data_IF_008516269125
#
_entry.id   IF_008516269125
#
_cell.length_a   1.000
_cell.length_b   1.000
_cell.length_c   1.000
_cell.angle_alpha   90.00
_cell.angle_beta   90.00
_cell.angle_gamma   90.00
#
_symmetry.space_group_name_H-M   'P 1'
#
loop_
_entity.id
_entity.type
_entity.pdbx_description
1 polymer ?
#
# COMPACT_ATOMS: atom_id res chain seq x y z
N UNK A 1 14.46 25.10 7.39
CA UNK A 1 15.57 24.76 6.36
C UNK A 1 15.44 23.88 5.82
N UNK A 2 16.46 24.24 4.35
CA UNK A 2 16.56 23.44 3.21
C UNK A 2 16.89 22.11 3.79
N UNK A 3 16.68 21.24 3.31
CA UNK A 3 17.83 19.67 3.54
C UNK A 3 19.15 19.62 3.53
N UNK A 4 19.23 19.20 4.56
CA UNK A 4 20.90 19.17 4.88
C UNK A 4 21.34 18.54 4.12
N UNK A 5 22.87 19.07 3.49
CA UNK A 5 23.94 18.05 2.79
C UNK A 5 23.69 16.59 2.82
N UNK A 6 23.57 16.24 3.86
CA UNK A 6 23.97 15.02 4.59
C UNK A 6 22.71 13.71 4.44
N UNK A 7 21.73 14.69 4.30
CA UNK A 7 20.35 13.53 3.73
C UNK A 7 20.08 13.67 3.08
N UNK A 8 20.41 14.35 1.85
CA UNK A 8 20.21 14.42 0.29
C UNK A 8 21.59 12.81 -0.31
N UNK A 9 22.61 13.11 0.38
CA UNK A 9 23.67 12.05 0.18
C UNK A 9 23.22 10.82 0.51
N UNK A 10 22.83 10.51 1.55
CA UNK A 10 22.55 9.34 2.53
C UNK A 10 21.28 8.90 1.84
N UNK A 11 20.19 10.05 1.18
CA UNK A 11 19.18 9.20 0.06
C UNK A 11 19.74 8.84 -0.88
N UNK A 12 20.90 10.08 -1.81
CA UNK A 12 21.48 8.88 -3.10
C UNK A 12 21.95 7.67 -2.85
N UNK A 13 22.44 7.53 -1.72
CA UNK A 13 23.29 6.53 -1.43
C UNK A 13 22.48 5.20 -1.17
N UNK A 14 21.51 5.88 -0.51
CA UNK A 14 20.42 4.24 -0.17
C UNK A 14 19.75 4.40 -1.36
N UNK A 15 19.07 5.17 -2.51
CA UNK A 15 18.40 5.00 -3.80
C UNK A 15 19.40 3.64 -4.49
N UNK A 16 20.78 4.48 -4.96
CA UNK A 16 22.09 3.65 -5.68
C UNK A 16 22.22 2.29 -5.56
N UNK A 17 22.17 2.27 -4.09
CA UNK A 17 22.33 1.19 -3.27
C UNK A 17 20.83 -0.19 -3.36
N UNK A 18 20.03 0.52 -3.09
CA UNK A 18 18.51 -0.07 -3.88
C UNK A 18 18.62 -0.61 -4.90
N UNK A 19 18.78 -0.05 -6.09
CA UNK A 19 18.67 0.55 -7.39
C UNK A 19 19.85 -0.75 -7.85
N UNK A 20 21.17 -0.99 -7.08
CA UNK A 20 22.30 -1.69 -7.78
C UNK A 20 21.74 -3.60 -6.73
N UNK A 21 21.14 -3.44 -5.64
CA UNK A 21 20.37 -4.46 -5.06
C UNK A 21 19.31 -5.37 -6.08
N UNK A 22 18.60 -4.28 -6.50
CA UNK A 22 17.92 -4.76 -7.91
C UNK A 22 18.36 -5.22 -8.93
N UNK A 23 19.58 -4.85 -8.87
CA UNK A 23 20.50 -5.16 -10.29
C UNK A 23 21.62 -6.74 -10.14
N UNK A 24 21.68 -6.83 -9.00
CA UNK A 24 23.07 -7.88 -8.72
C UNK A 24 21.90 -8.98 -8.64
N UNK A 25 20.25 -9.36 -8.58
CA UNK A 25 19.81 -10.61 -8.99
C UNK A 25 18.95 -11.50 -8.00
N UNK A 26 18.61 -10.82 -7.03
CA UNK A 26 17.87 -11.30 -6.02
C UNK A 26 16.68 -11.18 -6.63
N UNK A 27 16.38 -10.42 -7.30
CA UNK A 27 14.95 -9.86 -7.84
C UNK A 27 14.73 -10.96 -9.01
N UNK A 28 15.65 -11.35 -10.07
CA UNK A 28 15.14 -12.14 -11.22
C UNK A 28 14.75 -13.39 -10.58
N UNK A 29 15.42 -14.19 -9.35
CA UNK A 29 15.28 -15.50 -9.20
C UNK A 29 13.80 -15.53 -8.44
N UNK A 30 13.61 -14.78 -7.65
CA UNK A 30 12.36 -13.99 -6.84
C UNK A 30 11.00 -13.87 -7.68
N UNK A 31 10.97 -12.98 -8.71
CA UNK A 31 10.16 -12.80 -9.61
C UNK A 31 9.92 -14.15 -10.74
N UNK A 32 10.88 -14.34 -11.01
CA UNK A 32 10.47 -15.92 -12.10
C UNK A 32 9.70 -16.53 -11.21
N UNK A 33 9.88 -17.51 -9.88
CA UNK A 33 9.01 -17.78 -9.57
C UNK A 33 7.32 -17.40 -9.05
N UNK A 34 7.24 -16.06 -9.23
CA UNK A 34 5.64 -15.50 -9.72
C UNK A 34 5.26 -15.53 -11.56
N UNK A 35 5.71 -15.72 -11.87
CA UNK A 35 5.81 -16.43 -13.40
C UNK A 35 6.23 -15.09 -13.99
N UNK A 36 7.06 -13.81 -13.26
CA UNK A 36 7.24 -12.33 -14.15
C UNK A 36 8.46 -12.98 -14.44
N UNK A 37 8.97 -12.37 -15.95
CA UNK A 37 10.27 -12.04 -16.42
C UNK A 37 10.98 -10.93 -15.43
N UNK A 38 12.50 -10.54 -15.12
CA UNK A 38 13.00 -9.72 -14.46
C UNK A 38 12.63 -8.17 -15.45
N UNK A 39 12.28 -7.91 -16.50
CA UNK A 39 11.83 -6.93 -17.35
C UNK A 39 10.54 -6.32 -16.77
N UNK A 40 9.56 -7.60 -16.52
CA UNK A 40 7.93 -7.41 -16.10
C UNK A 40 7.80 -7.10 -14.62
N UNK A 41 8.72 -7.44 -14.05
CA UNK A 41 8.90 -7.00 -12.11
C UNK A 41 9.77 -5.53 -12.41
N UNK A 42 10.17 -5.33 -12.72
CA UNK A 42 10.91 -3.80 -13.31
C UNK A 42 9.74 -2.89 -13.52
N UNK A 43 8.83 -3.29 -14.54
CA UNK A 43 8.16 -2.47 -15.17
C UNK A 43 6.53 -2.54 -13.89
N UNK A 44 6.77 -3.64 -13.65
CA UNK A 44 5.52 -3.19 -12.36
C UNK A 44 5.83 -2.48 -10.85
N UNK A 45 6.61 -2.78 -11.23
CA UNK A 45 7.37 -1.87 -9.60
C UNK A 45 7.60 -0.05 -9.85
N UNK A 46 7.99 0.20 -11.29
CA UNK A 46 7.92 1.15 -11.50
C UNK A 46 6.87 2.10 -11.84
N UNK A 47 5.75 1.13 -12.58
CA UNK A 47 4.55 2.06 -12.68
C UNK A 47 3.78 1.97 -11.19
N UNK A 48 4.17 0.85 -10.12
CA UNK A 48 3.65 1.01 -9.38
C UNK A 48 3.69 2.32 -8.40
N UNK A 49 4.99 2.63 -8.34
CA UNK A 49 5.90 3.33 -7.34
C UNK A 49 5.67 4.77 -8.43
N UNK A 50 5.25 5.46 -9.49
CA UNK A 50 4.47 6.36 -9.94
C UNK A 50 3.30 6.35 -10.22
N UNK A 51 2.31 5.23 -10.65
CA UNK A 51 1.17 4.96 -10.01
C UNK A 51 0.95 5.50 -8.80
N UNK A 52 1.51 5.04 -7.98
CA UNK A 52 1.07 5.69 -6.41
C UNK A 52 1.07 7.00 -6.33
N UNK A 53 1.50 8.27 -7.17
CA UNK A 53 1.23 9.28 -7.15
C UNK A 53 -0.28 9.88 -7.53
N UNK A 54 -0.68 8.90 -8.65
CA UNK A 54 -2.32 8.99 -9.01
C UNK A 54 -3.18 8.59 -7.80
N UNK A 55 -4.01 9.83 -7.75
CA UNK A 55 -5.46 9.31 -6.73
C UNK A 55 -6.32 9.16 -7.79
N UNK A 56 -7.25 8.41 -7.68
CA UNK A 56 -8.83 8.64 -9.14
C UNK A 56 -9.58 8.88 -8.08
N UNK A 57 -10.57 10.33 -7.68
CA UNK A 57 -11.54 10.49 -7.18
C UNK A 57 -12.78 9.24 -7.44
N UNK A 58 -13.70 8.60 -6.33
CA UNK A 58 -14.77 8.11 -6.53
C UNK A 58 -15.85 8.67 -6.07
N UNK A 59 -16.29 8.96 -4.71
CA UNK A 59 -17.20 9.55 -4.43
C UNK A 59 -16.48 10.74 -3.29
N UNK A 60 -17.45 11.83 -2.56
CA UNK A 60 -17.50 12.56 -1.71
C UNK A 60 -18.52 11.97 -0.60
N UNK A 61 -17.81 12.17 0.46
CA UNK A 61 -18.63 11.68 1.93
C UNK A 61 -18.47 13.49 3.03
N UNK A 62 -19.61 13.85 3.63
CA UNK A 62 -19.83 14.82 4.55
C UNK A 62 -18.66 14.31 5.87
N UNK A 63 -17.44 15.01 6.28
CA UNK A 63 -16.75 14.75 7.63
C UNK A 63 -17.60 15.53 9.13
N UNK A 64 -17.80 14.23 9.93
CA UNK A 64 -17.53 15.38 10.91
C UNK A 64 -16.63 16.41 11.42
N UNK A 65 -17.43 17.28 12.16
CA UNK A 65 -16.71 18.27 12.07
C UNK A 65 -14.83 18.06 12.79
N UNK A 66 -14.11 18.97 12.27
CA UNK A 66 -12.48 18.36 11.87
C UNK A 66 -12.37 19.03 13.89
N UNK A 67 -11.28 18.33 14.62
CA UNK A 67 -10.44 18.67 15.70
C UNK A 67 -9.81 20.20 15.73
N UNK A 68 -10.54 21.31 16.14
CA UNK A 68 -9.48 22.28 16.22
C UNK A 68 -8.29 22.12 15.38
N UNK A 69 -7.42 22.63 14.14
CA UNK A 69 -6.28 22.90 13.84
C UNK A 69 -5.69 23.95 14.43
N UNK A 70 -4.58 23.69 15.37
CA UNK A 70 -4.36 24.88 15.42
C UNK A 70 -3.64 26.14 14.80
N UNK A 71 -3.57 27.34 14.72
CA UNK A 71 -3.71 28.18 13.81
C UNK A 71 -2.24 28.12 13.21
N UNK A 72 -1.80 28.00 12.09
CA UNK A 72 -0.64 28.09 11.53
C UNK A 72 -0.02 29.47 11.49
N UNK A 73 1.15 29.50 12.00
CA UNK A 73 2.11 31.04 12.58
C UNK A 73 1.92 31.29 10.88
N UNK A 74 1.77 33.00 10.88
CA UNK A 74 1.62 33.46 9.91
C UNK A 74 3.01 33.35 8.84
N UNK A 75 4.18 33.01 9.58
CA UNK A 75 5.39 33.01 8.67
C UNK A 75 5.16 31.43 7.60
N UNK A 76 4.69 30.60 7.81
CA UNK A 76 4.44 29.45 7.25
C UNK A 76 3.89 28.91 6.39
N UNK A 77 2.46 30.24 6.53
CA UNK A 77 1.15 29.69 5.72
C UNK A 77 1.44 30.23 4.44
N UNK A 78 2.00 30.58 3.92
CA UNK A 78 2.16 31.11 2.37
C UNK A 78 3.00 29.67 1.79
N UNK A 79 3.87 29.19 2.09
CA UNK A 79 4.30 27.84 1.89
C UNK A 79 3.53 26.41 1.81
N UNK A 80 2.63 26.76 2.64
CA UNK A 80 1.52 25.39 3.35
C UNK A 80 0.91 25.25 2.67
N UNK A 81 0.59 26.60 2.12
CA UNK A 81 -1.09 27.08 1.87
C UNK A 81 -1.43 26.46 0.31
N UNK A 82 -0.16 26.16 -0.12
CA UNK A 82 -0.08 25.65 -1.64
C UNK A 82 -0.48 23.65 -1.51
N UNK A 83 0.07 23.00 -0.30
CA UNK A 83 -0.07 22.07 -0.19
C UNK A 83 -1.51 21.12 0.42
N UNK A 84 -1.89 22.22 1.31
CA UNK A 84 -2.82 21.45 1.84
C UNK A 84 -4.50 22.27 1.00
N UNK A 85 -4.76 21.23 0.47
CA UNK A 85 -6.32 21.40 0.02
C UNK A 85 -7.37 21.56 1.39
N UNK A 86 -8.05 23.11 1.14
CA UNK A 86 -8.94 23.76 1.46
C UNK A 86 -9.65 22.46 2.32
N UNK A 87 -10.23 22.05 3.70
CA UNK A 87 -10.81 21.16 3.90
C UNK A 87 -12.35 22.00 3.96
N UNK A 88 -13.18 21.29 3.07
CA UNK A 88 -14.12 22.27 2.55
C UNK A 88 -15.60 21.76 3.51
N UNK A 89 -15.41 20.89 5.03
CA UNK A 89 -16.19 19.77 5.25
C UNK A 89 -16.84 18.66 4.62
N UNK A 90 -15.94 18.24 3.50
CA UNK A 90 -15.97 17.25 2.83
C UNK A 90 -14.74 16.30 2.61
N UNK A 91 -14.69 15.48 2.24
CA UNK A 91 -13.85 14.26 2.37
C UNK A 91 -13.59 13.84 0.86
N UNK A 92 -13.17 13.76 0.03
CA UNK A 92 -12.69 13.30 -1.28
C UNK A 92 -12.50 11.43 -1.09
N UNK A 93 -13.43 10.42 -0.98
CA UNK A 93 -12.27 9.06 -1.33
C UNK A 93 -12.10 9.13 -2.83
N UNK A 94 -10.65 8.35 -2.84
CA UNK A 94 -10.14 8.37 -4.18
C UNK A 94 -9.40 6.94 -4.27
N UNK A 95 -9.07 6.12 -5.29
CA UNK A 95 -9.03 4.86 -5.43
C UNK A 95 -7.59 5.28 -5.70
N UNK A 96 -5.79 4.49 -5.50
CA UNK A 96 -4.77 4.67 -5.55
C UNK A 96 -4.34 4.04 -7.19
N UNK A 97 -3.95 4.44 -7.96
CA UNK A 97 -3.46 3.58 -8.91
C UNK A 97 -2.03 2.78 -8.50
N UNK A 98 -1.29 2.88 -7.89
CA UNK A 98 -0.29 2.22 -7.76
C UNK A 98 -0.08 1.40 -6.71
N UNK A 99 -1.31 1.33 -5.25
CA UNK A 99 -1.31 0.81 -4.55
C UNK A 99 -2.71 0.18 -4.39
N UNK A 100 -3.49 0.43 -5.41
CA UNK A 100 -5.16 -0.32 -5.14
C UNK A 100 -4.85 -1.06 -7.17
N UNK A 101 -4.97 -0.18 -7.87
CA UNK A 101 -5.34 -0.86 -8.55
C UNK A 101 -4.21 -1.66 -9.67
N UNK A 102 -3.14 -1.38 -9.38
CA UNK A 102 -2.00 -1.91 -10.39
C UNK A 102 -1.97 -3.51 -9.51
N UNK A 103 -1.92 -3.42 -8.33
CA UNK A 103 -2.11 -4.59 -6.97
C UNK A 103 -3.04 -5.42 -7.55
N UNK A 104 -4.19 -4.75 -7.70
CA UNK A 104 -5.78 -5.54 -7.64
C UNK A 104 -5.66 -6.35 -8.97
N UNK A 105 -5.03 -5.57 -10.02
CA UNK A 105 -4.78 -6.35 -11.66
C UNK A 105 -4.11 -7.52 -11.46
N UNK A 106 -2.66 -7.03 -10.47
CA UNK A 106 -1.57 -8.20 -10.84
C UNK A 106 -2.06 -9.64 -9.60
N UNK A 107 -2.80 -9.21 -8.67
CA UNK A 107 -3.26 -10.50 -8.01
C UNK A 107 -4.50 -11.15 -8.94
N UNK A 108 -4.95 -10.62 -9.92
CA UNK A 108 -6.11 -11.45 -10.94
C UNK A 108 -5.35 -11.88 -12.10
N UNK A 109 -3.59 -11.03 -12.45
CA UNK A 109 -2.60 -12.06 -13.17
C UNK A 109 -2.74 -13.09 -12.49
N UNK A 110 -2.02 -13.26 -11.28
CA UNK A 110 -1.68 -14.24 -10.32
C UNK A 110 -2.76 -15.75 -10.35
N UNK A 111 -3.81 -15.05 -10.52
CA UNK A 111 -5.07 -15.88 -10.01
C UNK A 111 -5.20 -16.83 -11.23
N UNK A 112 -5.32 -15.95 -12.21
CA UNK A 112 -5.18 -16.79 -14.17
C UNK A 112 -3.90 -17.94 -14.05
N UNK A 113 -2.63 -17.39 -13.28
CA UNK A 113 -1.46 -17.87 -14.09
C UNK A 113 -0.96 -19.17 -13.13
N UNK A 114 -1.68 -19.50 -12.29
CA UNK A 114 -1.06 -20.32 -10.86
C UNK A 114 -2.52 -20.88 -10.16
N UNK A 115 -2.66 -22.62 -10.42
CA UNK A 115 -3.45 -23.33 -10.39
C UNK A 115 -4.00 -23.21 -8.92
N UNK A 116 -4.28 -22.06 -8.12
CA UNK A 116 -4.65 -21.59 -6.95
C UNK A 116 -6.29 -22.28 -6.66
N UNK A 117 -6.36 -22.78 -5.56
CA UNK A 117 -8.17 -23.54 -5.56
C UNK A 117 -8.88 -21.94 -4.68
N UNK A 118 -10.02 -21.31 -5.28
CA UNK A 118 -10.85 -20.68 -4.87
C UNK A 118 -11.13 -20.44 -3.03
N UNK A 119 -11.30 -21.31 -2.79
CA UNK A 119 -11.75 -21.77 -1.30
C UNK A 119 -10.37 -21.35 -0.77
N UNK A 120 -9.32 -21.89 -0.67
CA UNK A 120 -7.88 -21.54 -0.41
C UNK A 120 -7.59 -19.93 -0.03
N UNK A 121 -8.00 -19.32 -1.81
CA UNK A 121 -7.71 -18.08 -1.57
C UNK A 121 -8.78 -17.33 -0.93
N UNK A 122 -10.46 -17.29 -0.89
CA UNK A 122 -11.29 -16.92 0.05
C UNK A 122 -10.80 -16.93 1.38
N UNK A 123 -10.02 -18.09 2.08
CA UNK A 123 -9.56 -18.31 3.30
C UNK A 123 -8.59 -17.50 4.02
N UNK A 124 -7.49 -17.47 2.77
CA UNK A 124 -5.85 -16.85 2.72
C UNK A 124 -7.03 -15.05 2.88
N UNK A 125 -7.57 -15.13 2.23
CA UNK A 125 -7.87 -13.18 2.09
C UNK A 125 -8.83 -12.92 2.96
N UNK A 126 -9.05 -13.57 3.87
CA UNK A 126 -10.39 -13.55 5.18
C UNK A 126 -9.44 -13.32 6.10
N UNK A 127 -8.72 -14.35 6.53
CA UNK A 127 -7.39 -13.98 7.85
C UNK A 127 -6.59 -13.72 7.70
N UNK A 128 -6.15 -12.75 6.28
CA UNK A 128 -4.97 -11.40 6.49
C UNK A 128 -6.02 -9.96 6.53
N UNK A 129 -7.05 -9.88 5.73
CA UNK A 129 -8.18 -8.86 6.55
C UNK A 129 -8.79 -8.78 7.44
N UNK A 130 -9.17 -9.83 8.35
CA UNK A 130 -9.32 -9.80 9.43
C UNK A 130 -8.07 -9.20 10.69
N UNK A 131 -7.23 -9.92 10.19
CA UNK A 131 -5.52 -8.92 11.25
C UNK A 131 -5.48 -7.79 10.60
N UNK A 132 -5.40 -7.66 9.59
CA UNK A 132 -5.24 -5.87 9.34
C UNK A 132 -6.53 -5.18 9.21
N UNK A 133 -7.40 -5.42 9.31
CA UNK A 133 -8.54 -4.75 10.06
C UNK A 133 -8.56 -4.41 11.64
N UNK A 134 -8.08 -5.27 12.42
CA UNK A 134 -7.26 -5.49 13.81
C UNK A 134 -6.59 -4.78 14.22
N UNK A 135 -5.24 -4.51 13.07
CA UNK A 135 -4.40 -3.37 13.70
C UNK A 135 -4.24 -2.23 13.05
N UNK A 136 -5.49 -2.16 12.05
CA UNK A 136 -5.46 -0.83 11.46
C UNK A 136 -5.97 0.48 11.87
N UNK A 137 -5.90 1.71 12.39
CA UNK A 137 -6.91 2.48 12.44
C UNK A 137 -6.60 3.84 11.82
N UNK A 138 -7.78 4.79 11.79
CA UNK A 138 -7.77 5.79 11.29
C UNK A 138 -6.98 7.04 12.15
N UNK A 139 -5.63 7.42 11.17
CA UNK A 139 -4.83 8.59 11.59
C UNK A 139 -5.14 9.93 11.26
N UNK A 140 -5.83 10.42 11.94
CA UNK A 140 -5.87 11.90 11.19
C UNK A 140 -4.72 12.79 10.33
N UNK A 141 -4.71 13.24 9.11
CA UNK A 141 -3.99 14.07 8.40
C UNK A 141 -3.04 12.51 7.88
N UNK A 142 -2.63 11.52 7.58
CA UNK A 142 -2.25 10.58 7.52
C UNK A 142 -3.15 9.43 6.82
N UNK A 143 -4.41 9.07 7.48
CA UNK A 143 -5.05 7.96 6.82
C UNK A 143 -5.48 6.91 7.19
N UNK A 144 -5.76 5.83 6.95
CA UNK A 144 -6.14 4.18 7.90
C UNK A 144 -4.23 4.13 7.56
N UNK A 145 -4.09 3.72 9.01
CA UNK A 145 -2.31 3.27 8.95
C UNK A 145 -2.49 2.17 9.83
N UNK A 146 -1.24 1.47 9.58
CA UNK A 146 -1.24 -0.22 10.60
C UNK A 146 0.30 0.14 10.94
N UNK A 147 0.72 -1.18 12.00
CA UNK A 147 2.06 -1.58 11.34
C UNK A 147 2.64 -1.87 10.05
N UNK A 148 3.88 -1.86 9.21
CA UNK A 148 4.05 -2.01 8.46
C UNK A 148 4.30 -3.41 7.86
N UNK A 149 4.65 -4.07 9.30
CA UNK A 149 5.36 -6.07 8.83
C UNK A 149 3.90 -6.32 9.20
N UNK A 150 3.12 -5.77 9.69
CA UNK A 150 1.73 -7.00 10.18
C UNK A 150 0.63 -7.30 9.01
N UNK A 151 0.82 -6.76 7.36
CA UNK A 151 0.29 -7.54 6.48
C UNK A 151 1.24 -8.82 5.66
N UNK A 152 2.46 -8.19 5.59
CA UNK A 152 3.33 -8.95 4.52
C UNK A 152 3.96 -10.59 5.63
N UNK A 153 4.13 -9.93 6.79
CA UNK A 153 4.58 -11.13 7.48
C UNK A 153 2.79 -12.03 7.97
N UNK A 154 2.02 -11.84 8.03
CA UNK A 154 0.75 -12.22 8.12
C UNK A 154 0.41 -13.29 7.00
N UNK A 155 0.36 -12.45 5.85
CA UNK A 155 0.21 -13.10 4.08
C UNK A 155 1.11 -13.84 4.06
N UNK A 156 2.69 -13.87 4.37
CA UNK A 156 3.29 -15.18 4.23
C UNK A 156 3.28 -16.59 5.24
N UNK A 157 2.70 -16.21 6.37
CA UNK A 157 2.80 -16.87 6.85
C UNK A 157 1.35 -18.01 7.07
N UNK A 158 0.27 -17.14 6.70
CA UNK A 158 -0.88 -17.52 5.73
C UNK A 158 -1.05 -18.62 4.86
N UNK A 159 0.00 -18.10 3.71
CA UNK A 159 0.31 -18.88 2.81
C UNK A 159 0.76 -19.87 2.66
N UNK A 160 1.85 -20.08 3.73
CA UNK A 160 2.56 -21.54 3.67
C UNK A 160 1.80 -22.18 4.61
N UNK A 161 0.97 -21.79 5.52
CA UNK A 161 0.43 -22.40 6.34
C UNK A 161 -1.03 -23.53 5.02
N UNK A 162 -1.60 -22.79 4.35
CA UNK A 162 -2.40 -23.08 3.85
C UNK A 162 -1.95 -24.06 2.22
N UNK A 163 -1.49 -23.24 1.35
CA UNK A 163 -0.37 -24.11 0.49
C UNK A 163 1.16 -23.74 0.03
N UNK A 164 1.78 -24.52 0.91
CA UNK A 164 2.99 -24.13 0.96
C UNK A 164 3.68 -24.29 -0.30
N UNK A 165 3.04 -25.43 -1.62
CA UNK A 165 3.71 -25.28 -3.00
C UNK A 165 3.42 -23.91 -3.74
N UNK A 166 2.42 -23.05 -3.39
CA UNK A 166 2.10 -21.87 -4.23
C UNK A 166 2.17 -21.04 -2.76
N UNK A 167 2.90 -21.11 -2.32
CA UNK A 167 2.65 -19.78 -1.15
C UNK A 167 2.68 -18.92 -1.60
N UNK A 168 4.05 -18.39 -2.53
CA UNK A 168 4.44 -17.05 -3.21
C UNK A 168 3.04 -16.13 -3.48
N UNK A 169 2.52 -16.99 -4.85
CA UNK A 169 1.24 -16.09 -5.53
C UNK A 169 0.10 -15.99 -4.31
N UNK A 170 -0.24 -16.94 -3.55
CA UNK A 170 -1.17 -16.82 -2.39
C UNK A 170 -0.68 -15.74 -1.28
N UNK A 171 0.60 -15.52 -1.31
CA UNK A 171 0.85 -14.55 -0.38
C UNK A 171 0.83 -13.09 -0.57
N UNK A 172 1.41 -12.83 -2.17
CA UNK A 172 0.91 -11.74 -2.31
C UNK A 172 -0.80 -11.35 -2.91
N UNK A 173 -1.41 -11.86 -3.13
CA UNK A 173 -3.15 -11.91 -3.59
C UNK A 173 -3.80 -11.74 -2.16
N UNK A 174 -3.29 -12.60 -1.29
CA UNK A 174 -4.04 -12.64 -0.05
C UNK A 174 -3.73 -11.64 0.78
N UNK A 175 -2.18 -10.69 0.84
CA UNK A 175 -1.61 -9.73 1.37
C UNK A 175 -2.37 -8.81 0.78
N UNK A 176 -2.31 -8.56 -0.31
CA UNK A 176 -2.99 -7.57 -1.22
C UNK A 176 -4.39 -7.08 -1.28
N UNK A 177 -4.88 -8.36 -1.26
CA UNK A 177 -6.60 -7.88 -0.84
C UNK A 177 -6.98 -7.80 0.19
N UNK A 178 -6.24 -8.27 1.29
CA UNK A 178 -6.61 -8.15 2.84
C UNK A 178 -6.04 -7.33 3.33
N UNK A 179 -5.23 -6.25 2.42
CA UNK A 179 -4.92 -5.20 3.06
C UNK A 179 -5.97 -3.88 2.52
N UNK A 180 -6.26 -4.05 1.32
CA UNK A 180 -7.38 -3.20 0.94
C UNK A 180 -9.07 -3.93 1.15
N UNK A 181 -8.66 -4.86 1.47
CA UNK A 181 -10.29 -5.49 2.35
C UNK A 181 -10.44 -4.90 3.61
N UNK A 182 -9.40 -5.24 4.66
CA UNK A 182 -9.09 -4.90 6.07
C UNK A 182 -8.84 -3.84 6.09
N UNK A 183 -8.22 -3.41 6.09
CA UNK A 183 -7.52 -1.80 6.32
C UNK A 183 -7.89 -0.96 5.67
N UNK A 184 -8.67 -0.72 4.39
CA UNK A 184 -9.89 0.53 3.75
C UNK A 184 -10.80 0.55 3.67
N UNK A 185 -11.28 -0.91 3.13
CA UNK A 185 -12.99 -0.67 2.79
C UNK A 185 -13.70 -0.69 3.91
N UNK A 186 -13.40 -1.94 5.00
CA UNK A 186 -13.48 -2.18 6.31
C UNK A 186 -13.84 -1.25 7.08
N UNK A 187 -12.52 0.22 6.71
CA UNK A 187 -12.91 1.14 7.26
C UNK A 187 -12.81 2.33 6.78
N UNK A 188 -13.89 2.36 5.65
CA UNK A 188 -14.44 3.12 4.84
C UNK A 188 -15.50 4.53 5.95
N UNK A 189 -16.00 4.09 6.96
CA UNK A 189 -17.35 4.55 8.02
C UNK A 189 -16.80 5.23 8.96
N UNK A 190 -15.07 4.86 8.71
CA UNK A 190 -13.82 5.88 10.05
C UNK A 190 -13.33 7.30 9.50
N UNK A 191 -13.40 6.71 8.13
CA UNK A 191 -13.51 8.18 7.12
C UNK A 191 -13.87 9.11 7.71
N UNK A 192 -15.07 9.01 8.30
CA UNK A 192 -15.74 10.45 8.38
C UNK A 192 -14.98 11.18 9.21
N UNK A 193 -14.27 11.10 9.92
CA UNK A 193 -13.99 11.19 11.23
C UNK A 193 -12.81 11.79 11.36
N UNK A 194 -12.11 11.69 10.24
CA UNK A 194 -11.04 12.25 9.74
C UNK A 194 -11.03 13.64 9.84
N UNK A 195 -11.54 14.28 9.56
CA UNK A 195 -11.54 15.55 8.74
C UNK A 195 -10.26 15.95 7.58
N UNK A 196 -10.26 14.91 7.16
CA UNK A 196 -9.24 15.32 6.22
C UNK A 196 -9.61 15.41 4.42
N UNK A 197 -9.24 16.09 3.84
CA UNK A 197 -9.73 16.53 2.15
C UNK A 197 -9.63 15.31 1.24
N UNK A 198 -8.90 14.68 1.50
CA UNK A 198 -8.94 13.34 0.68
C UNK A 198 -8.33 12.35 1.36
N UNK A 199 -8.93 10.87 1.39
CA UNK A 199 -8.70 9.71 1.65
C UNK A 199 -8.67 8.71 0.38
N UNK A 200 -7.60 8.13 0.31
CA UNK A 200 -6.59 7.36 -0.78
C UNK A 200 -6.91 5.96 0.00
N UNK A 201 -7.37 4.63 -0.93
CA UNK A 201 -7.92 3.31 -0.66
C UNK A 201 -6.43 3.02 -1.46
N UNK A 202 -5.80 2.35 -0.68
CA UNK A 202 -4.48 1.98 -1.23
C UNK A 202 -3.00 2.73 -1.34
N UNK A 203 -3.76 4.12 -0.38
CA UNK A 203 -2.41 5.18 -0.21
C UNK A 203 -1.78 4.75 0.66
N UNK A 204 -0.91 5.72 1.19
CA UNK A 204 0.56 5.93 1.73
C UNK A 204 0.26 5.13 3.09
N UNK A 205 -0.42 4.82 4.31
CA UNK A 205 -1.04 3.64 5.31
C UNK A 205 -0.88 2.21 4.73
N UNK A 206 -1.43 2.11 3.57
CA UNK A 206 -1.49 0.30 3.03
C UNK A 206 -0.47 0.24 1.75
N UNK A 207 -0.05 1.46 0.87
CA UNK A 207 0.90 0.95 0.09
C UNK A 207 2.09 0.56 0.36
N UNK A 208 2.87 0.49 1.75
CA UNK A 208 3.41 0.21 2.30
C UNK A 208 3.24 -0.95 2.37
N UNK A 209 2.23 -1.39 3.13
CA UNK A 209 1.94 -3.06 2.71
C UNK A 209 1.71 -4.03 2.27
N UNK A 210 0.99 -3.63 1.00
CA UNK A 210 0.81 -4.25 -0.12
C UNK A 210 2.24 -4.34 -0.98
N UNK A 211 3.39 -3.23 -0.90
CA UNK A 211 4.50 -2.99 -1.17
C UNK A 211 5.40 -4.18 -1.18
N UNK A 212 5.49 -4.27 0.28
CA UNK A 212 6.16 -5.35 1.22
C UNK A 212 5.39 -6.48 0.65
N UNK A 213 4.43 -6.35 1.00
CA UNK A 213 3.88 -7.98 0.43
C UNK A 213 4.06 -8.86 -1.13
N UNK A 214 4.09 -7.79 -1.58
CA UNK A 214 4.89 -8.22 -3.12
C UNK A 214 6.57 -8.45 -2.78
N UNK A 215 6.98 -7.98 -2.09
CA UNK A 215 8.76 -8.20 -1.75
C UNK A 215 8.30 -9.60 -1.19
N UNK A 216 7.95 -9.59 0.14
CA UNK A 216 8.13 -11.17 1.06
C UNK A 216 7.30 -12.36 0.14
N UNK A 217 6.29 -12.38 -0.35
CA UNK A 217 6.08 -12.77 -1.40
C UNK A 217 7.10 -13.59 -2.47
N UNK A 218 7.63 -12.38 -2.96
CA UNK A 218 8.89 -13.04 -4.00
C UNK A 218 10.03 -13.58 -2.99
N UNK A 219 9.84 -12.96 -2.00
CA UNK A 219 10.90 -14.02 -0.75
C UNK A 219 10.61 -15.39 -0.30
N UNK A 220 9.58 -16.12 0.01
CA UNK A 220 8.92 -16.86 -0.04
C UNK A 220 9.32 -18.06 -1.07
N UNK A 221 9.30 -17.74 -2.21
CA UNK A 221 9.45 -18.48 -3.60
C UNK A 221 10.38 -19.41 -3.73
#
# INVERSE_FOLDING_TARGET
>A
MPFSPLHLLLFIFLLGFLLAFVQIGIFTIAFDKLGLSPHSAMLLLFTSLFGSAINLPLFSVRAERPPEIPPVPPQIRGLLRQVMREFTGRTVIAVNVGGCLIPLFFSAYLLKHHPLPLDQVFLAVALVSGVCYTFSRPIPGMGIGMPVFVAPLTAALVALMINSEHSAPLAYISGTLGVLLGADILRLGDIRRMGVPLASIGGAGTFDGIFLTGIIAVLLA
#
